data_IF_682029211660
#
_entry.id   IF_682029211660
#
_cell.length_a   1.000
_cell.length_b   1.000
_cell.length_c   1.000
_cell.angle_alpha   90.00
_cell.angle_beta   90.00
_cell.angle_gamma   90.00
#
_symmetry.space_group_name_H-M   'P 1'
#
loop_
_entity.id
_entity.type
_entity.pdbx_description
1 polymer ?
#
# COMPACT_ATOMS: atom_id res chain seq x y z
N UNK A 1 3.67 -2.99 -24.74
CA UNK A 1 2.46 -3.60 -24.79
C UNK A 1 2.16 -4.57 -23.07
N UNK A 2 3.05 -5.26 -23.00
CA UNK A 2 2.93 -6.32 -21.80
C UNK A 2 2.30 -5.15 -19.98
N UNK A 3 3.12 -4.28 -20.37
CA UNK A 3 2.45 -3.06 -19.27
C UNK A 3 1.39 -2.73 -19.02
N UNK A 4 0.86 -2.42 -20.43
CA UNK A 4 -0.46 -1.35 -20.59
C UNK A 4 -1.61 -2.66 -20.09
N UNK A 5 -1.58 -3.74 -20.56
CA UNK A 5 -2.14 -4.92 -20.53
C UNK A 5 -2.25 -5.51 -18.54
N UNK A 6 -0.98 -5.40 -17.92
CA UNK A 6 -0.97 -5.59 -16.74
C UNK A 6 -1.64 -4.58 -16.05
N UNK A 7 -1.12 -3.92 -15.95
CA UNK A 7 -2.48 -2.88 -15.55
C UNK A 7 -3.79 -2.54 -15.99
N UNK A 8 -4.07 -2.49 -16.75
CA UNK A 8 -5.79 -3.00 -17.48
C UNK A 8 -6.09 -3.70 -16.16
N UNK A 9 -5.83 -5.13 -16.24
CA UNK A 9 -6.23 -5.83 -16.22
C UNK A 9 -6.35 -6.26 -14.49
N UNK A 10 -5.62 -5.34 -13.70
CA UNK A 10 -5.07 -5.08 -12.05
C UNK A 10 -6.66 -4.09 -12.04
N UNK A 11 -6.78 -3.23 -12.52
CA UNK A 11 -7.39 -1.88 -12.70
C UNK A 11 -8.55 -2.73 -12.43
N UNK A 12 -9.10 -3.37 -13.42
CA UNK A 12 -10.53 -4.54 -13.53
C UNK A 12 -10.70 -5.33 -12.59
N UNK A 13 -9.65 -5.92 -12.14
CA UNK A 13 -9.59 -6.69 -11.03
C UNK A 13 -9.79 -6.21 -9.50
N UNK A 14 -10.06 -4.98 -9.16
CA UNK A 14 -9.53 -4.12 -8.51
C UNK A 14 -10.85 -3.81 -8.29
N UNK A 15 -11.30 -3.38 -9.76
CA UNK A 15 -12.55 -2.40 -9.55
C UNK A 15 -13.70 -3.54 -9.18
N UNK A 16 -13.65 -4.93 -9.65
CA UNK A 16 -14.13 -6.06 -9.27
C UNK A 16 -14.48 -6.47 -7.90
N UNK A 17 -13.24 -6.06 -7.72
CA UNK A 17 -12.92 -6.93 -5.89
C UNK A 17 -14.02 -5.71 -5.37
N UNK A 18 -13.69 -4.27 -5.62
CA UNK A 18 -14.36 -2.90 -4.77
C UNK A 18 -15.71 -3.51 -5.21
N UNK A 19 -16.63 -3.72 -5.79
CA UNK A 19 -18.17 -3.50 -6.61
C UNK A 19 -17.98 -5.45 -5.47
N UNK A 20 -17.61 -5.97 -5.41
CA UNK A 20 -18.11 -7.39 -5.04
C UNK A 20 -18.24 -7.16 -3.07
N UNK A 21 -16.94 -6.00 -2.64
CA UNK A 21 -17.32 -5.84 -1.47
C UNK A 21 -18.72 -4.76 -1.29
N UNK A 22 -18.78 -3.99 -2.11
CA UNK A 22 -19.93 -2.79 -2.19
C UNK A 22 -21.32 -3.45 -1.93
N UNK A 23 -22.03 -4.71 -2.75
CA UNK A 23 -22.81 -5.59 -3.12
C UNK A 23 -22.94 -6.33 -1.65
N UNK A 24 -21.86 -6.93 -1.34
CA UNK A 24 -22.10 -7.52 -0.25
C UNK A 24 -22.70 -6.93 1.11
N UNK A 25 -22.46 -5.54 1.03
CA UNK A 25 -23.36 -4.36 2.23
C UNK A 25 -22.34 -3.95 2.85
N UNK A 26 -22.69 -2.80 2.88
CA UNK A 26 -21.50 -1.57 4.13
C UNK A 26 -21.92 -1.76 5.32
N UNK A 27 -22.05 -3.12 5.83
CA UNK A 27 -22.34 -3.74 7.50
C UNK A 27 -21.01 -3.38 8.28
N UNK A 28 -20.27 -3.24 8.20
CA UNK A 28 -18.99 -2.84 8.77
C UNK A 28 -18.00 -1.82 8.22
N UNK A 29 -17.34 -1.32 9.29
CA UNK A 29 -16.56 -0.40 8.86
C UNK A 29 -15.39 -0.92 8.06
N UNK A 30 -14.60 -2.25 8.60
CA UNK A 30 -13.59 -2.95 7.90
C UNK A 30 -13.72 -3.05 6.59
N UNK A 31 -15.34 -3.29 6.03
CA UNK A 31 -15.33 -3.92 4.70
C UNK A 31 -15.44 -2.68 4.01
N UNK A 32 -15.96 -1.49 4.41
CA UNK A 32 -15.51 -0.35 4.32
C UNK A 32 -14.76 0.45 3.68
N UNK A 33 -13.01 0.17 4.45
CA UNK A 33 -11.85 0.35 4.34
C UNK A 33 -11.32 -0.75 3.58
N UNK A 34 -11.52 -1.84 3.36
CA UNK A 34 -11.20 -2.48 2.20
C UNK A 34 -11.91 -2.06 0.65
N UNK A 35 -13.20 -2.05 0.82
CA UNK A 35 -13.68 -1.19 -0.54
C UNK A 35 -12.53 0.11 -0.78
N UNK A 36 -12.90 0.52 0.11
CA UNK A 36 -11.93 2.06 -0.57
C UNK A 36 -10.80 1.55 -0.83
N UNK A 37 -9.56 0.92 0.06
CA UNK A 37 -8.62 0.80 -0.43
C UNK A 37 -8.56 -0.33 -2.14
N UNK A 38 -9.47 -0.56 -2.25
CA UNK A 38 -9.24 -1.69 -3.30
C UNK A 38 -9.98 -0.20 -4.44
N UNK A 39 -10.85 0.46 -4.24
CA UNK A 39 -11.25 1.75 -5.49
C UNK A 39 -10.10 2.50 -5.67
N UNK A 40 -8.99 3.10 -4.07
CA UNK A 40 -8.16 3.70 -4.72
C UNK A 40 -6.56 2.95 -5.20
N UNK A 41 -6.51 1.98 -4.83
CA UNK A 41 -5.86 1.14 -6.19
C UNK A 41 -5.85 0.76 -7.57
N UNK A 42 -7.05 0.82 -7.75
CA UNK A 42 -7.83 0.83 -8.97
C UNK A 42 -8.04 1.86 -9.98
N UNK A 43 -7.97 2.84 -8.95
CA UNK A 43 -7.89 4.54 -9.70
C UNK A 43 -6.18 4.59 -10.00
N UNK A 44 -5.37 4.14 -8.81
CA UNK A 44 -4.42 4.35 -9.25
C UNK A 44 -3.52 3.46 -10.62
N UNK A 45 -3.66 2.30 -10.63
CA UNK A 45 -3.73 1.49 -11.83
C UNK A 45 -4.40 2.31 -13.19
N UNK A 46 -5.64 2.85 -13.00
CA UNK A 46 -6.04 3.09 -14.20
C UNK A 46 -5.13 4.62 -14.62
N UNK A 47 -4.23 5.26 -13.63
CA UNK A 47 -3.61 6.80 -13.82
C UNK A 47 -2.56 6.06 -14.47
N UNK A 48 -1.54 4.85 -14.40
CA UNK A 48 -0.32 4.02 -15.02
C UNK A 48 -0.54 3.67 -16.24
N UNK A 49 -1.99 3.62 -16.39
CA UNK A 49 -2.38 3.53 -18.30
C UNK A 49 -2.37 4.58 -19.05
N UNK A 50 -3.41 5.69 -18.26
CA UNK A 50 -3.17 7.14 -19.10
C UNK A 50 -2.40 7.13 -19.13
N UNK A 51 -1.19 7.77 -18.30
CA UNK A 51 -0.08 8.67 -18.40
C UNK A 51 1.05 7.68 -19.00
N UNK A 52 0.80 6.45 -18.94
CA UNK A 52 2.27 5.61 -18.89
C UNK A 52 3.59 5.85 -18.74
N UNK A 53 4.22 5.33 -18.35
CA UNK A 53 5.64 5.09 -18.21
C UNK A 53 6.61 6.42 -19.48
N UNK A 54 7.06 6.90 -19.57
CA UNK A 54 7.78 7.91 -17.19
C UNK A 54 7.18 9.15 -17.71
N UNK A 55 5.91 9.40 -18.39
CA UNK A 55 4.83 10.63 -17.70
C UNK A 55 4.36 10.77 -15.91
N UNK A 56 4.48 11.12 -15.26
CA UNK A 56 3.91 11.00 -14.21
C UNK A 56 3.31 12.39 -13.96
N UNK A 57 1.57 12.07 -14.06
CA UNK A 57 0.52 13.67 -13.48
C UNK A 57 0.75 13.38 -12.15
N UNK A 58 0.44 14.69 -11.54
CA UNK A 58 -0.15 15.31 -10.26
C UNK A 58 -0.90 14.10 -9.69
N UNK A 59 -2.09 13.73 -10.19
CA UNK A 59 -2.71 12.72 -9.84
C UNK A 59 -2.84 11.15 -9.54
N UNK A 60 -1.16 10.80 -10.45
CA UNK A 60 -1.08 9.65 -10.46
C UNK A 60 0.28 8.93 -9.23
N UNK A 61 0.93 10.35 -8.94
CA UNK A 61 1.59 10.67 -7.72
C UNK A 61 0.82 10.76 -6.46
N UNK A 62 -0.11 11.46 -6.38
CA UNK A 62 -1.19 11.26 -5.35
C UNK A 62 -1.66 9.84 -5.22
N UNK A 63 -2.56 9.73 -6.11
CA UNK A 63 -3.34 8.21 -6.02
C UNK A 63 -1.99 6.84 -5.43
N UNK A 64 -0.82 7.04 -5.78
CA UNK A 64 0.59 6.47 -5.59
C UNK A 64 0.42 6.05 -3.96
N UNK A 65 0.83 7.49 -3.42
CA UNK A 65 0.90 7.57 -1.93
C UNK A 65 -0.70 6.87 -1.13
N UNK A 66 -1.75 7.65 -2.10
CA UNK A 66 -3.09 6.84 -1.29
C UNK A 66 -3.35 5.47 -1.69
N UNK A 67 -3.26 4.77 -2.38
CA UNK A 67 -3.08 3.43 -2.41
C UNK A 67 -2.15 2.53 -0.98
N UNK A 68 -1.48 2.73 -0.76
CA UNK A 68 -0.33 2.69 0.42
C UNK A 68 -1.27 3.06 1.94
N UNK A 69 -1.64 4.55 1.47
CA UNK A 69 -2.05 4.40 3.38
C UNK A 69 -3.55 4.12 3.32
N UNK A 70 -3.97 3.60 2.22
CA UNK A 70 -5.38 2.90 2.27
C UNK A 70 -5.52 1.78 3.01
N UNK A 71 -4.21 0.86 2.42
CA UNK A 71 -4.17 -0.25 2.81
C UNK A 71 -3.65 -0.42 4.32
N UNK A 72 -3.17 0.51 4.57
CA UNK A 72 -2.53 0.48 5.99
C UNK A 72 -3.89 1.31 6.78
N UNK A 73 -4.83 1.46 6.08
CA UNK A 73 -6.13 2.21 7.34
C UNK A 73 -6.86 0.88 7.65
N UNK A 74 -6.97 0.07 6.55
CA UNK A 74 -7.61 -1.26 6.42
C UNK A 74 -6.86 -2.45 7.38
N UNK A 75 -5.74 -2.40 7.11
CA UNK A 75 -4.85 -3.38 7.70
C UNK A 75 -4.90 -2.99 9.46
N UNK A 76 -4.77 -1.81 9.56
CA UNK A 76 -5.30 -0.88 10.87
C UNK A 76 -6.27 -1.02 11.39
N UNK A 77 -7.42 -1.16 10.61
CA UNK A 77 -8.57 -1.66 11.48
C UNK A 77 -8.58 -3.08 11.82
N UNK A 78 -7.60 -3.89 11.88
CA UNK A 78 -7.83 -5.56 11.91
C UNK A 78 -7.04 -5.99 12.80
N UNK A 79 -6.17 -4.82 13.27
CA UNK A 79 -5.31 -4.87 14.12
C UNK A 79 -5.95 -5.08 15.91
N UNK A 80 -6.02 -5.58 16.72
CA UNK A 80 -6.27 -5.39 17.96
C UNK A 80 -6.72 -4.61 18.72
N UNK A 81 -7.26 -3.86 19.40
CA UNK A 81 -7.22 -2.93 20.39
C UNK A 81 -5.89 -2.56 21.55
N UNK A 82 -5.87 -3.81 21.75
CA UNK A 82 -4.25 -3.95 22.66
C UNK A 82 -3.12 -3.87 22.06
N UNK A 83 -3.25 -3.69 20.55
CA UNK A 83 -1.90 -3.34 19.60
C UNK A 83 -1.42 -1.66 19.89
N UNK A 84 -1.00 -1.53 21.37
CA UNK A 84 -0.98 0.20 21.92
C UNK A 84 0.54 0.42 20.18
N UNK A 85 -0.09 1.56 19.82
CA UNK A 85 0.69 2.45 19.00
C UNK A 85 0.38 2.02 17.37
N UNK A 86 0.73 1.52 17.09
CA UNK A 86 0.37 1.20 15.58
C UNK A 86 -0.71 1.14 14.43
N UNK A 87 -1.70 1.09 15.34
CA UNK A 87 -3.15 1.89 14.55
C UNK A 87 -3.19 3.43 14.49
N UNK A 88 -2.90 3.99 15.81
CA UNK A 88 -2.91 4.96 15.89
C UNK A 88 -2.13 6.01 15.48
N UNK A 89 -0.66 5.57 15.20
CA UNK A 89 -0.07 6.13 14.44
C UNK A 89 -0.26 5.72 12.50
N UNK A 90 -0.78 4.92 12.46
CA UNK A 90 -1.39 5.18 10.88
C UNK A 90 -2.42 5.89 10.76
N UNK A 91 -3.39 5.90 11.89
CA UNK A 91 -4.84 7.26 11.71
C UNK A 91 -3.49 8.42 11.31
N UNK A 92 -2.85 8.42 12.05
CA UNK A 92 -1.82 10.20 12.42
C UNK A 92 -1.43 10.65 11.11
N UNK A 93 -0.51 9.29 10.95
CA UNK A 93 0.33 9.49 9.83
C UNK A 93 -0.05 9.67 8.39
N UNK A 94 -1.41 8.54 8.09
CA UNK A 94 -2.15 8.74 6.70
C UNK A 94 -2.58 10.40 6.23
N UNK A 95 -3.37 11.13 7.04
CA UNK A 95 -3.36 12.49 6.81
C UNK A 95 -2.35 13.84 6.51
N UNK A 96 -1.50 13.22 7.55
CA UNK A 96 -0.34 13.77 7.26
C UNK A 96 0.69 13.61 5.97
N UNK A 97 1.10 12.09 5.49
CA UNK A 97 1.77 11.71 4.63
C UNK A 97 1.29 12.41 3.38
N UNK A 98 -0.60 12.19 3.21
CA UNK A 98 -1.48 12.98 2.25
C UNK A 98 -1.13 14.42 1.96
N UNK A 99 -1.21 15.21 2.96
CA UNK A 99 -1.30 16.66 2.88
C UNK A 99 0.67 16.72 2.63
N UNK A 100 1.33 16.15 3.05
CA UNK A 100 3.23 16.38 2.87
C UNK A 100 3.05 16.04 1.32
N UNK A 101 2.85 15.19 1.06
CA UNK A 101 2.61 14.68 -0.24
C UNK A 101 2.24 15.85 -1.66
N UNK A 102 0.52 16.43 -1.14
CA UNK A 102 -0.09 17.34 -1.92
C UNK A 102 1.02 18.14 -1.70
N UNK A 103 1.15 19.15 -0.51
CA UNK A 103 2.47 20.08 -0.44
C UNK A 103 3.81 20.14 -1.18
N UNK A 104 4.16 19.10 -1.44
CA UNK A 104 5.60 18.68 -1.68
C UNK A 104 5.08 18.80 -3.45
N UNK A 105 3.98 18.26 -3.70
CA UNK A 105 3.28 18.60 -5.28
C UNK A 105 3.27 20.09 -5.94
N UNK A 106 2.73 20.74 -5.22
CA UNK A 106 2.54 22.15 -5.07
C UNK A 106 3.85 22.97 -5.17
N UNK A 107 5.61 22.58 -4.75
CA UNK A 107 6.30 22.79 -5.08
C UNK A 107 7.31 22.26 -6.24
N UNK A 108 6.84 21.39 -6.82
CA UNK A 108 7.71 21.14 -8.03
C UNK A 108 7.14 21.96 -9.29
N UNK A 109 7.23 23.70 -9.29
CA UNK A 109 7.06 24.35 -10.09
C UNK A 109 8.14 25.35 -9.70
N UNK A 110 9.28 24.90 -8.63
CA UNK A 110 9.89 26.21 -8.55
C UNK A 110 11.61 25.73 -9.21
N UNK A 111 12.46 26.65 -9.09
CA UNK A 111 13.46 26.67 -9.61
C UNK A 111 14.87 25.57 -9.33
N UNK A 112 14.98 24.69 -9.85
CA UNK A 112 15.96 23.28 -9.85
C UNK A 112 16.75 22.92 -9.11
N UNK A 113 17.09 23.79 -8.00
CA UNK A 113 17.58 23.52 -6.83
C UNK A 113 16.97 23.34 -5.98
N UNK A 114 15.38 23.98 -5.74
CA UNK A 114 14.85 23.40 -4.89
C UNK A 114 13.85 21.80 -5.70
N UNK A 115 14.06 21.81 -6.66
CA UNK A 115 13.18 20.85 -7.44
C UNK A 115 13.63 18.79 -7.07
N UNK A 116 15.38 19.31 -6.89
CA UNK A 116 16.07 18.12 -6.63
C UNK A 116 15.77 17.61 -5.21
N UNK A 117 15.43 18.63 -4.22
CA UNK A 117 14.58 18.37 -2.87
C UNK A 117 12.99 17.73 -2.52
N UNK A 118 12.27 18.82 -3.25
CA UNK A 118 11.29 18.65 -3.91
C UNK A 118 11.14 16.89 -4.24
N UNK A 119 11.98 16.77 -5.22
CA UNK A 119 11.87 15.52 -5.52
C UNK A 119 11.86 14.49 -4.35
N UNK A 120 13.08 14.14 -3.88
CA UNK A 120 13.42 13.37 -2.79
C UNK A 120 12.45 13.24 -1.91
N UNK A 121 11.84 14.11 -1.16
CA UNK A 121 10.42 14.60 -0.49
C UNK A 121 9.45 13.59 -0.49
N UNK A 122 9.14 13.41 -2.08
CA UNK A 122 8.08 12.85 -2.97
C UNK A 122 8.03 10.78 -2.65
N UNK A 123 10.09 11.52 -2.90
CA UNK A 123 9.79 9.36 -2.39
C UNK A 123 10.14 9.09 -1.23
N UNK A 124 10.50 10.16 0.11
CA UNK A 124 10.88 9.67 1.54
C UNK A 124 9.13 9.49 1.79
N UNK A 125 7.89 10.14 0.89
CA UNK A 125 6.42 10.17 1.94
C UNK A 125 6.39 8.83 1.51
N UNK A 126 6.71 8.45 -0.24
CA UNK A 126 6.29 6.97 -0.29
C UNK A 126 6.72 5.97 0.32
N UNK A 127 8.38 6.22 0.37
CA UNK A 127 8.56 4.83 1.24
C UNK A 127 8.26 4.60 2.96
N UNK A 128 7.94 5.82 3.40
CA UNK A 128 7.40 5.80 4.49
C UNK A 128 5.95 5.38 4.40
N UNK A 129 5.31 5.47 3.58
CA UNK A 129 3.65 5.23 3.51
C UNK A 129 4.19 3.75 3.09
N UNK A 130 4.92 3.00 2.71
CA UNK A 130 5.55 1.47 2.23
C UNK A 130 6.12 0.93 3.26
N UNK A 131 6.38 1.14 4.24
CA UNK A 131 7.17 0.78 5.50
C UNK A 131 6.07 0.49 5.95
N UNK A 132 5.05 1.65 6.87
CA UNK A 132 4.15 1.90 7.63
C UNK A 132 2.99 0.84 6.69
N UNK A 133 2.87 0.42 5.92
CA UNK A 133 1.58 -0.79 5.17
C UNK A 133 2.21 -1.80 5.56
N UNK A 134 3.69 -2.32 5.19
CA UNK A 134 4.42 -3.68 5.46
C UNK A 134 4.24 -3.46 7.07
N UNK A 135 4.52 -2.79 8.09
CA UNK A 135 4.86 -3.07 9.07
C UNK A 135 3.36 -3.54 9.80
N UNK A 136 2.09 -2.54 9.03
CA UNK A 136 0.52 -3.22 9.15
C UNK A 136 0.47 -4.58 9.02
N UNK A 137 0.80 -4.65 7.89
CA UNK A 137 0.43 -6.33 7.36
C UNK A 137 1.67 -7.37 8.43
N UNK A 138 2.78 -7.01 8.60
CA UNK A 138 3.22 -8.14 9.73
C UNK A 138 2.78 -7.89 10.92
N UNK A 139 2.21 -7.13 11.51
CA UNK A 139 1.64 -6.71 12.68
C UNK A 139 0.12 -7.44 12.61
N UNK A 140 -0.95 -7.41 11.90
CA UNK A 140 -2.12 -8.29 11.41
C UNK A 140 -1.42 -9.93 11.65
N UNK A 141 -0.66 -10.39 10.63
CA UNK A 141 -0.23 -11.98 10.46
C UNK A 141 0.22 -11.74 12.07
N UNK A 142 0.84 -11.23 12.32
CA UNK A 142 1.79 -11.57 14.04
C UNK A 142 0.46 -11.54 15.23
N UNK A 143 -0.31 -10.52 14.82
CA UNK A 143 -1.41 -10.91 16.33
C UNK A 143 -2.48 -11.86 16.00
N UNK A 144 -2.88 -12.12 14.63
CA UNK A 144 -3.81 -13.42 14.63
C UNK A 144 -3.56 -14.98 14.62
N UNK A 145 -4.21 -15.37 15.36
CA UNK A 145 -4.85 -16.76 15.87
C UNK A 145 -4.59 -17.93 14.90
N UNK A 146 -4.07 -19.07 15.45
CA UNK A 146 -4.04 -19.92 14.10
C UNK A 146 -4.80 -20.10 13.24
N UNK A 147 -6.29 -20.17 13.82
CA UNK A 147 -7.87 -20.13 12.98
C UNK A 147 -7.42 -18.95 12.08
N UNK A 148 -7.98 -17.70 12.58
CA UNK A 148 -7.52 -16.40 11.55
C UNK A 148 -6.26 -16.25 11.22
N UNK A 149 -5.57 -16.67 10.92
CA UNK A 149 -3.78 -16.68 9.70
C UNK A 149 -4.50 -17.51 8.83
N UNK A 150 -5.47 -18.73 8.51
CA UNK A 150 -6.31 -19.51 7.89
C UNK A 150 -6.87 -18.37 6.44
N UNK A 151 -7.49 -17.55 7.67
CA UNK A 151 -8.48 -16.67 6.69
C UNK A 151 -7.39 -15.51 6.04
N UNK A 152 -6.42 -14.87 7.36
CA UNK A 152 -6.05 -13.53 6.61
C UNK A 152 -4.41 -14.07 5.99
N UNK A 153 -3.93 -15.13 5.85
CA UNK A 153 -3.23 -14.89 4.54
C UNK A 153 -3.34 -14.72 2.91
N UNK A 154 -4.69 -14.86 2.89
CA UNK A 154 -5.76 -14.37 1.48
C UNK A 154 -5.31 -13.21 1.48
N UNK A 155 -5.19 -12.14 2.86
CA UNK A 155 -5.16 -11.15 2.77
C UNK A 155 -3.50 -10.27 3.10
N UNK A 156 -2.82 -10.74 3.98
CA UNK A 156 -1.39 -10.57 4.28
C UNK A 156 -0.09 -11.28 3.56
N UNK A 157 -0.75 -12.24 2.27
CA UNK A 157 0.41 -12.89 1.37
C UNK A 157 0.45 -11.90 0.17
N UNK A 158 -0.91 -11.59 -0.38
CA UNK A 158 -1.19 -10.58 -1.95
C UNK A 158 -0.47 -9.82 -1.35
N UNK A 159 -0.80 -8.74 -0.13
CA UNK A 159 -0.13 -7.62 0.09
C UNK A 159 1.23 -6.96 0.60
N UNK A 160 1.34 -8.20 1.00
CA UNK A 160 3.09 -8.21 1.77
C UNK A 160 3.78 -8.79 0.59
N UNK A 161 4.13 -9.13 -0.44
CA UNK A 161 4.36 -9.36 -1.76
C UNK A 161 4.16 -8.38 -2.86
N UNK A 162 2.95 -7.40 -2.73
CA UNK A 162 3.31 -6.40 -3.24
C UNK A 162 3.69 -5.28 -2.46
N UNK A 163 3.99 -5.11 -1.82
CA UNK A 163 4.54 -3.43 -0.68
C UNK A 163 6.15 -3.95 -0.93
N UNK A 164 6.33 -5.45 -0.24
CA UNK A 164 7.75 -5.67 -0.68
C UNK A 164 8.57 -5.45 -1.99
N UNK A 165 7.78 -5.99 -3.21
CA UNK A 165 8.16 -5.49 -4.32
C UNK A 165 8.25 -3.68 -4.32
N UNK A 166 7.03 -3.06 -3.92
CA UNK A 166 7.56 -1.35 -4.07
C UNK A 166 8.36 -1.16 -3.17
N UNK A 167 8.91 -1.91 -2.32
CA UNK A 167 10.06 -0.94 -1.20
C UNK A 167 11.51 -1.44 -1.93
N UNK A 168 11.25 -2.41 -2.51
CA UNK A 168 12.68 -3.26 -3.42
C UNK A 168 12.69 -2.38 -4.30
N UNK A 169 11.85 -1.60 -4.68
CA UNK A 169 11.74 -0.57 -6.42
C UNK A 169 11.88 0.64 -5.59
N UNK A 170 11.67 1.24 -4.80
CA UNK A 170 12.08 2.20 -4.18
C UNK A 170 14.02 2.25 -3.87
N UNK A 171 13.83 0.85 -3.04
CA UNK A 171 15.54 0.76 -2.89
C UNK A 171 16.29 1.17 -3.88
N UNK A 172 15.77 0.48 -4.84
CA UNK A 172 16.72 0.59 -6.50
C UNK A 172 16.81 1.36 -7.27
N UNK A 173 15.64 2.36 -6.87
CA UNK A 173 15.95 3.78 -7.63
C UNK A 173 17.06 4.66 -7.10
N UNK A 174 17.38 4.43 -5.49
CA UNK A 174 18.27 5.38 -5.14
C UNK A 174 19.79 4.44 -5.27
N UNK A 175 19.97 3.24 -5.71
CA UNK A 175 21.23 2.40 -5.37
C UNK A 175 21.71 2.67 -6.72
N UNK A 176 20.83 2.53 -7.60
CA UNK A 176 21.24 2.18 -9.40
C UNK A 176 20.71 3.46 -10.03
N UNK A 177 21.74 4.42 -11.11
CA UNK A 177 21.41 5.19 -11.91
C UNK A 177 20.20 5.15 -12.64
N UNK A 178 18.70 5.24 -12.38
CA UNK A 178 17.45 4.98 -12.95
C UNK A 178 16.71 3.93 -13.00
N UNK A 179 15.36 4.22 -12.82
CA UNK A 179 14.10 2.95 -12.94
C UNK A 179 14.33 2.17 -14.56
N UNK A 180 14.19 0.88 -14.16
CA UNK A 180 14.38 0.02 -15.80
C UNK A 180 12.85 -0.24 -15.73
N UNK A 181 12.45 -0.15 -17.16
CA UNK A 181 11.17 -0.47 -17.67
C UNK A 181 10.61 -1.81 -17.19
N UNK A 182 11.56 -2.44 -16.77
CA UNK A 182 11.17 -4.38 -16.57
C UNK A 182 10.58 -4.29 -14.85
N UNK A 183 11.06 -3.07 -14.21
CA UNK A 183 10.63 -2.59 -13.00
C UNK A 183 8.86 -3.11 -12.88
N UNK A 184 8.63 -2.15 -13.64
CA UNK A 184 7.07 -1.04 -14.00
C UNK A 184 6.34 -2.46 -14.26
N UNK A 185 6.80 -3.32 -15.24
CA UNK A 185 6.28 -4.26 -15.77
C UNK A 185 6.20 -5.49 -14.89
N UNK A 186 6.78 -5.78 -14.11
CA UNK A 186 6.55 -6.28 -13.21
C UNK A 186 5.97 -6.40 -11.80
N UNK A 187 5.80 -4.64 -11.69
CA UNK A 187 4.96 -4.36 -10.82
C UNK A 187 3.57 -4.65 -11.16
N UNK A 188 2.64 -4.40 -12.41
CA UNK A 188 1.51 -4.48 -13.25
C UNK A 188 1.32 -6.03 -12.92
N UNK A 189 1.95 -6.95 -13.34
CA UNK A 189 1.76 -8.55 -13.03
C UNK A 189 1.22 -8.91 -11.28
N UNK A 190 2.23 -8.48 -10.38
CA UNK A 190 2.47 -8.75 -9.08
C UNK A 190 1.28 -8.55 -8.52
N UNK A 191 0.52 -7.08 -8.79
CA UNK A 191 -0.53 -6.34 -8.58
C UNK A 191 -1.80 -7.26 -9.37
N UNK A 192 -1.99 -7.58 -10.15
CA UNK A 192 -2.69 -8.64 -10.96
C UNK A 192 -2.98 -9.79 -10.02
N UNK A 193 -1.82 -10.72 -9.84
CA UNK A 193 -2.13 -11.79 -8.83
C UNK A 193 -2.38 -11.64 -7.69
N UNK A 194 -2.45 -10.79 -6.86
CA UNK A 194 -2.85 -10.16 -5.81
C UNK A 194 -4.47 -10.27 -6.04
N UNK A 195 -4.78 -9.83 -6.66
CA UNK A 195 -6.82 -9.77 -6.93
C UNK A 195 -7.08 -10.99 -6.96
N UNK A 196 -7.08 -12.17 -7.14
CA UNK A 196 -7.69 -13.52 -7.14
C UNK A 196 -7.68 -13.90 -5.85
N UNK A 197 -6.47 -13.44 -4.88
CA UNK A 197 -6.22 -13.97 -3.75
C UNK A 197 -6.99 -12.72 -2.85
N UNK A 198 -7.15 -11.86 -2.92
CA UNK A 198 -8.06 -10.70 -2.31
C UNK A 198 -9.60 -11.04 -2.37
N UNK A 199 -9.39 -11.21 -3.91
CA UNK A 199 -11.21 -12.12 -3.90
C UNK A 199 -11.82 -13.18 -3.00
N UNK A 200 -10.52 -13.87 -2.93
CA UNK A 200 -10.71 -14.99 -2.32
C UNK A 200 -11.00 -14.72 -0.61
N UNK A 201 -10.73 -13.91 -0.21
CA UNK A 201 -10.14 -13.14 1.03
C UNK A 201 -12.25 -12.58 1.10
N UNK A 202 -12.53 -11.76 0.48
CA UNK A 202 -13.47 -10.61 0.64
C UNK A 202 -14.62 -11.80 0.20
N UNK A 203 -14.40 -13.08 -0.23
CA UNK A 203 -16.07 -14.06 -0.75
C UNK A 203 -16.07 -14.91 0.41
N UNK A 204 -15.40 -15.28 1.18
CA UNK A 204 -15.20 -15.52 2.69
C UNK A 204 -16.17 -15.08 3.63
N UNK A 205 -17.32 -15.52 3.70
CA UNK A 205 -18.87 -14.97 4.64
C UNK A 205 -18.10 -14.85 6.27
N UNK A 206 -17.31 -16.18 6.85
CA UNK A 206 -16.93 -15.75 7.81
C UNK A 206 -15.89 -14.70 8.55
N UNK A 207 -15.40 -14.20 7.58
CA UNK A 207 -14.51 -13.28 8.23
C UNK A 207 -15.29 -11.55 8.57
N UNK A 208 -16.15 -11.57 8.03
CA UNK A 208 -16.92 -10.41 8.06
C UNK A 208 -17.90 -9.86 9.03
N UNK A 209 -18.25 -11.50 10.00
CA UNK A 209 -19.68 -11.10 10.63
C UNK A 209 -19.66 -11.20 11.69
N UNK A 210 -18.46 -12.10 12.58
CA UNK A 210 -17.71 -11.44 13.82
C UNK A 210 -16.71 -10.40 14.15
N UNK A 211 -16.65 -9.30 15.06
CA UNK A 211 -16.01 -8.61 15.08
C UNK A 211 -14.62 -9.88 15.32
N UNK A 212 -13.60 -10.04 14.61
CA UNK A 212 -12.73 -10.67 15.07
C UNK A 212 -11.42 -9.75 15.54
N UNK A 213 -11.50 -9.49 17.18
CA UNK A 213 -10.83 -9.07 17.73
C UNK A 213 -9.73 -10.29 18.04
N UNK A 214 -8.62 -10.16 16.72
CA UNK A 214 -7.55 -10.92 16.74
C UNK A 214 -6.82 -11.08 18.21
N UNK A 215 -7.09 -11.96 19.12
CA UNK A 215 -6.59 -12.53 20.29
C UNK A 215 -5.52 -12.37 20.37
N UNK A 216 -4.67 -11.47 21.66
CA UNK A 216 -3.63 -12.10 22.64
C UNK A 216 -2.72 -13.21 22.54
N UNK A 217 -1.58 -12.45 21.22
CA UNK A 217 -0.72 -12.73 21.17
C UNK A 217 0.61 -11.27 21.13
N UNK A 218 1.66 -11.38 21.79
CA UNK A 218 2.47 -9.89 21.96
C UNK A 218 2.72 -9.93 20.27
N UNK A 219 2.67 -8.36 19.57
CA UNK A 219 2.54 -8.34 18.12
C UNK A 219 4.38 -7.74 18.81
N UNK A 220 5.30 -8.71 18.16
CA UNK A 220 6.60 -8.08 18.27
C UNK A 220 6.68 -6.97 17.03
N UNK A 221 7.01 -6.12 17.06
CA UNK A 221 6.91 -5.05 16.40
C UNK A 221 8.58 -5.58 15.15
N UNK A 222 8.46 -5.77 14.16
CA UNK A 222 9.15 -6.42 13.17
C UNK A 222 10.34 -5.38 12.85
N UNK A 223 11.64 -5.33 14.24
CA UNK A 223 12.80 -4.41 14.65
C UNK A 223 12.91 -4.45 12.73
N UNK A 224 13.43 -5.49 12.15
CA UNK A 224 14.54 -6.14 10.80
C UNK A 224 13.39 -4.78 9.96
N UNK A 225 11.79 -5.08 9.52
CA UNK A 225 11.79 -4.30 8.63
C UNK A 225 11.67 -2.87 9.26
N UNK A 226 11.51 -2.16 9.97
CA UNK A 226 11.87 -1.07 10.89
C UNK A 226 13.62 -0.48 10.39
N UNK A 227 14.44 -1.56 10.74
CA UNK A 227 15.59 -1.30 10.53
C UNK A 227 15.66 -0.87 8.88
N UNK A 228 15.60 -2.03 8.20
CA UNK A 228 15.28 -1.41 6.68
C UNK A 228 14.92 -0.39 6.15
N UNK A 229 13.69 -0.15 6.62
CA UNK A 229 12.37 1.16 5.88
C UNK A 229 13.75 2.62 6.53
N UNK A 230 14.76 2.13 7.88
CA UNK A 230 15.19 3.50 8.59
C UNK A 230 16.49 3.58 7.59
N UNK A 231 17.31 2.74 7.11
CA UNK A 231 18.10 2.40 6.47
C UNK A 231 18.37 3.22 5.03
N UNK A 232 17.28 2.69 4.34
CA UNK A 232 16.54 3.14 2.75
C UNK A 232 16.69 4.23 3.31
N UNK A 233 15.71 5.44 4.55
CA UNK A 233 15.45 6.48 4.88
C UNK A 233 16.80 7.14 4.79
N UNK A 234 18.24 6.82 5.40
CA UNK A 234 19.24 7.55 5.16
C UNK A 234 19.92 7.70 3.70
N UNK A 235 19.72 6.11 3.36
CA UNK A 235 20.02 6.18 1.96
C UNK A 235 19.64 7.49 0.92
N UNK A 236 17.98 7.46 1.36
CA UNK A 236 17.63 8.64 0.56
C UNK A 236 17.85 10.12 0.53
N UNK A 237 18.17 10.66 2.24
CA UNK A 237 18.23 11.34 2.35
C UNK A 237 20.04 12.08 2.03
N UNK A 238 20.83 10.81 1.76
CA UNK A 238 22.80 11.32 1.39
C UNK A 238 22.41 10.97 -0.08
N UNK A 239 21.33 10.50 -0.80
CA UNK A 239 21.44 10.99 -2.16
C UNK A 239 20.73 12.16 -2.81
#
# INVERSE_FOLDING_TARGET
MIYQWSFILTAFGFFGLAVLLLAKGWRNGQTRLFALAAIIHALWAVSQIILGYPLVGWLALVLHTAHFVCWALFLASLLPSSAKGLPHVIRIATPVLILAKIGALFLLGLPPHLANLVGQSIYIIDLLAIVITLAAVVGVFQAASEYERWALKFICIPLGIVFTYELFVHAQIFAVSGPRSEYFTLRGLLNLVAVPLLLIAASRHKFWRDPFFVSRQTALYSLTLIGIGFYLMLVALSA
#
